data_IF_537476393438
#
_entry.id   IF_537476393438
#
_cell.length_a   1.000
_cell.length_b   1.000
_cell.length_c   1.000
_cell.angle_alpha   90.00
_cell.angle_beta   90.00
_cell.angle_gamma   90.00
#
_symmetry.space_group_name_H-M   'P 1'
#
loop_
_entity.id
_entity.type
_entity.pdbx_description
1 polymer ?
#
# COMPACT_ATOMS: atom_id res chain seq x y z
N UNK A 1 -53.00 -25.16 32.38
CA UNK A 1 -51.67 -25.41 33.35
C UNK A 1 -50.30 -26.13 32.60
N UNK A 2 -50.85 -26.41 31.46
CA UNK A 2 -49.68 -27.14 30.83
C UNK A 2 -49.62 -26.17 29.28
N UNK A 3 -50.39 -25.25 28.93
CA UNK A 3 -49.67 -24.71 28.01
C UNK A 3 -48.69 -23.61 28.60
N UNK A 4 -48.85 -23.07 29.85
CA UNK A 4 -48.07 -21.85 30.29
C UNK A 4 -46.69 -22.14 30.29
N UNK A 5 -46.12 -23.59 30.45
CA UNK A 5 -45.12 -24.25 31.13
C UNK A 5 -44.67 -24.47 29.91
N UNK A 6 -44.71 -24.23 28.63
CA UNK A 6 -44.45 -24.63 27.02
C UNK A 6 -43.90 -23.50 26.66
N UNK A 7 -44.45 -22.69 27.20
CA UNK A 7 -44.48 -20.94 26.16
C UNK A 7 -42.60 -20.61 26.91
N UNK A 8 -42.40 -20.92 28.05
CA UNK A 8 -41.32 -20.64 28.90
C UNK A 8 -40.41 -20.95 29.08
N UNK A 9 -40.21 -22.34 28.60
CA UNK A 9 -39.49 -23.42 28.08
C UNK A 9 -38.94 -22.92 26.55
N UNK A 10 -40.20 -22.70 25.83
CA UNK A 10 -39.55 -21.97 24.18
C UNK A 10 -38.54 -20.80 24.86
N UNK A 11 -38.79 -20.15 25.49
CA UNK A 11 -38.45 -18.88 25.60
C UNK A 11 -37.04 -18.75 26.07
N UNK A 12 -37.19 -19.47 26.85
CA UNK A 12 -35.34 -19.82 27.56
C UNK A 12 -34.65 -20.69 26.75
N UNK A 13 -35.53 -21.74 25.67
CA UNK A 13 -34.27 -22.36 24.39
C UNK A 13 -33.96 -20.77 23.25
N UNK A 14 -34.87 -20.64 23.05
CA UNK A 14 -34.92 -19.58 22.26
C UNK A 14 -33.66 -18.29 22.53
N UNK A 15 -33.94 -17.94 23.79
CA UNK A 15 -32.93 -17.20 24.23
C UNK A 15 -31.52 -17.97 24.75
N UNK A 16 -31.11 -19.09 25.24
CA UNK A 16 -29.78 -19.22 25.44
C UNK A 16 -29.53 -20.19 23.72
N UNK A 17 -30.00 -20.11 22.53
CA UNK A 17 -29.51 -20.04 21.86
C UNK A 17 -28.66 -18.84 21.16
N UNK A 18 -29.67 -17.44 20.86
CA UNK A 18 -29.17 -16.41 21.20
C UNK A 18 -27.59 -15.79 21.81
N UNK A 19 -27.89 -16.34 22.87
CA UNK A 19 -26.02 -16.27 23.66
C UNK A 19 -25.28 -17.20 23.25
N UNK A 20 -25.53 -18.39 22.80
CA UNK A 20 -24.64 -18.97 22.09
C UNK A 20 -23.84 -18.24 21.00
N UNK A 21 -24.81 -18.02 19.97
CA UNK A 21 -24.59 -17.40 18.78
C UNK A 21 -23.79 -15.81 18.93
N UNK A 22 -23.98 -15.32 19.57
CA UNK A 22 -23.36 -14.13 19.86
C UNK A 22 -21.75 -14.08 20.75
N UNK A 23 -21.43 -15.40 21.53
CA UNK A 23 -20.30 -15.79 21.92
C UNK A 23 -19.22 -16.33 20.47
N UNK A 24 -20.12 -17.59 19.72
CA UNK A 24 -19.26 -17.76 18.50
C UNK A 24 -19.12 -16.85 17.27
N UNK A 25 -19.87 -15.52 17.45
CA UNK A 25 -19.31 -14.37 16.81
C UNK A 25 -18.49 -12.98 17.60
N UNK A 26 -18.30 -13.35 18.35
CA UNK A 26 -17.32 -12.63 19.21
C UNK A 26 -15.78 -13.52 19.15
N UNK A 27 -15.72 -14.47 18.93
CA UNK A 27 -14.57 -15.24 18.37
C UNK A 27 -14.30 -15.01 17.42
N UNK A 28 -15.50 -15.03 16.12
CA UNK A 28 -14.86 -15.21 14.75
C UNK A 28 -14.77 -13.13 14.29
N UNK A 29 -15.47 -12.53 15.18
CA UNK A 29 -15.20 -10.98 14.68
C UNK A 29 -13.82 -10.57 14.54
N UNK A 30 -13.15 -10.70 15.68
CA UNK A 30 -11.54 -10.49 15.26
C UNK A 30 -10.65 -10.70 14.71
N UNK A 31 -11.07 -12.18 13.76
CA UNK A 31 -10.39 -12.98 13.00
C UNK A 31 -11.24 -11.85 11.32
N UNK A 32 -12.58 -12.07 11.66
CA UNK A 32 -13.00 -10.88 10.02
C UNK A 32 -12.02 -9.61 10.24
N UNK A 33 -11.73 -8.75 11.27
CA UNK A 33 -11.81 -7.70 11.12
C UNK A 33 -10.66 -7.78 11.05
N UNK A 34 -9.29 -8.63 11.73
CA UNK A 34 -8.17 -8.50 11.26
C UNK A 34 -8.03 -8.76 9.25
N UNK A 35 -8.65 -9.66 8.93
CA UNK A 35 -8.53 -10.17 7.45
C UNK A 35 -9.06 -8.66 6.59
N UNK A 36 -9.99 -8.03 6.90
CA UNK A 36 -10.29 -6.47 6.92
C UNK A 36 -9.28 -5.46 6.46
N UNK A 37 -8.26 -5.23 8.02
CA UNK A 37 -7.16 -4.59 7.99
C UNK A 37 -6.30 -4.98 6.91
N UNK A 38 -5.78 -6.36 6.87
CA UNK A 38 -4.96 -6.82 5.62
C UNK A 38 -5.21 -6.79 4.69
N UNK A 39 -6.49 -6.57 4.01
CA UNK A 39 -7.18 -5.66 2.92
C UNK A 39 -6.30 -4.48 2.49
N UNK A 40 -6.96 -3.73 3.81
CA UNK A 40 -6.75 -2.19 3.35
C UNK A 40 -5.18 -1.51 3.31
N UNK A 41 -4.74 -2.67 4.09
CA UNK A 41 -2.87 -2.44 4.48
C UNK A 41 -2.44 -2.95 2.99
N UNK A 42 -2.49 -3.79 2.44
CA UNK A 42 -2.21 -4.54 0.92
C UNK A 42 -2.70 -3.77 -0.68
N UNK A 43 -3.81 -3.23 -0.31
CA UNK A 43 -4.62 -1.88 -1.32
C UNK A 43 -3.69 -0.71 -0.87
N UNK A 44 -3.72 -0.14 0.43
CA UNK A 44 -2.46 1.21 0.37
C UNK A 44 -0.97 0.86 -0.56
N UNK A 45 -0.37 -0.76 -0.07
CA UNK A 45 0.92 -1.13 -0.42
C UNK A 45 0.98 -1.17 -1.74
N UNK A 46 -0.21 -1.64 -2.85
CA UNK A 46 -0.20 -1.80 -3.93
C UNK A 46 -0.81 -0.43 -4.95
N UNK A 47 -1.80 0.41 -4.28
CA UNK A 47 -1.65 1.87 -4.77
C UNK A 47 -0.46 2.68 -4.97
N UNK A 48 0.78 2.42 -3.86
CA UNK A 48 1.84 3.65 -3.75
C UNK A 48 2.32 3.06 -4.60
N UNK A 49 2.89 1.10 -5.00
CA UNK A 49 3.39 1.06 -5.93
C UNK A 49 3.01 1.11 -7.37
N UNK A 50 1.92 1.42 -7.43
CA UNK A 50 1.21 2.04 -8.89
C UNK A 50 1.79 3.36 -8.98
N UNK A 51 1.67 4.17 -7.56
CA UNK A 51 2.31 5.67 -8.30
C UNK A 51 3.85 5.82 -8.26
N UNK A 52 4.47 4.75 -7.60
CA UNK A 52 6.15 5.10 -8.46
C UNK A 52 6.39 4.41 -9.44
N UNK A 53 5.75 3.40 -9.86
CA UNK A 53 5.63 2.96 -11.18
C UNK A 53 5.59 4.30 -12.16
N UNK A 54 4.83 4.92 -11.70
CA UNK A 54 4.21 6.22 -12.98
C UNK A 54 5.15 7.13 -12.66
N UNK A 55 5.16 7.35 -11.74
CA UNK A 55 6.78 8.17 -11.31
C UNK A 55 8.12 8.13 -11.98
N UNK A 56 8.46 7.03 -11.69
CA UNK A 56 9.31 6.16 -12.04
C UNK A 56 9.37 6.59 -13.50
N UNK A 57 8.27 6.12 -14.10
CA UNK A 57 8.43 6.01 -16.00
C UNK A 57 8.34 7.79 -16.20
N UNK A 58 7.85 8.87 -15.55
CA UNK A 58 7.70 10.09 -16.02
C UNK A 58 9.02 10.56 -15.78
N UNK A 59 9.26 10.65 -15.14
CA UNK A 59 11.05 10.65 -14.82
C UNK A 59 12.20 10.27 -16.03
N UNK A 60 11.68 9.03 -16.16
CA UNK A 60 12.25 8.29 -17.43
C UNK A 60 12.45 8.81 -18.45
N UNK A 61 11.15 9.36 -18.73
CA UNK A 61 10.57 10.42 -20.12
C UNK A 61 11.49 11.41 -20.37
N UNK A 62 11.19 12.34 -18.97
CA UNK A 62 12.51 13.74 -19.04
C UNK A 62 13.57 13.74 -19.40
N UNK A 63 14.30 12.20 -18.52
CA UNK A 63 15.60 12.24 -18.99
C UNK A 63 16.01 11.63 -19.80
N UNK A 64 15.06 10.90 -20.75
CA UNK A 64 15.32 10.48 -22.50
C UNK A 64 15.26 11.83 -23.81
N UNK A 65 14.69 12.58 -22.96
CA UNK A 65 14.67 14.49 -24.07
C UNK A 65 16.18 14.86 -23.14
N UNK A 66 16.47 14.37 -22.34
CA UNK A 66 17.66 15.35 -22.10
C UNK A 66 17.66 16.27 -21.27
N UNK A 67 16.73 16.23 -20.19
CA UNK A 67 15.72 16.88 -19.38
C UNK A 67 17.35 17.37 -18.08
N UNK A 68 17.41 18.02 -17.25
CA UNK A 68 18.29 17.94 -16.39
C UNK A 68 17.83 17.44 -14.91
N UNK A 69 18.85 17.04 -14.05
CA UNK A 69 18.21 15.73 -13.16
C UNK A 69 17.32 16.56 -12.35
N UNK A 70 17.47 18.09 -11.89
CA UNK A 70 16.13 19.22 -11.42
C UNK A 70 15.08 18.11 -11.78
N UNK A 71 14.79 18.75 -13.34
CA UNK A 71 13.47 18.68 -14.06
C UNK A 71 13.02 17.55 -13.88
N UNK A 72 14.22 16.45 -13.68
CA UNK A 72 13.63 15.17 -13.52
C UNK A 72 13.01 14.75 -12.35
N UNK A 73 13.55 15.35 -11.25
CA UNK A 73 13.01 15.37 -9.87
C UNK A 73 11.94 15.81 -9.36
N UNK A 74 11.68 17.19 -10.48
CA UNK A 74 9.99 17.62 -10.17
C UNK A 74 9.49 17.10 -10.88
N UNK A 75 9.40 16.52 -12.10
CA UNK A 75 8.90 15.32 -12.64
C UNK A 75 8.40 14.40 -11.67
N UNK A 76 8.99 14.08 -11.33
CA UNK A 76 8.43 12.68 -10.73
C UNK A 76 7.57 13.30 -9.08
N UNK A 77 8.13 14.31 -8.57
CA UNK A 77 7.59 15.06 -7.49
C UNK A 77 5.90 15.50 -7.80
N UNK A 78 5.48 16.19 -9.35
CA UNK A 78 4.69 16.14 -9.46
C UNK A 78 3.57 15.33 -9.70
N UNK A 79 4.01 13.93 -10.20
CA UNK A 79 3.13 12.91 -10.37
C UNK A 79 2.87 12.03 -8.91
N UNK A 80 3.37 12.40 -7.72
CA UNK A 80 3.55 11.81 -6.81
C UNK A 80 3.16 12.58 -5.58
N UNK A 81 2.03 13.36 -5.69
CA UNK A 81 1.29 14.51 -4.67
C UNK A 81 0.90 13.92 -3.54
N UNK A 82 0.19 12.57 -3.69
CA UNK A 82 0.20 11.89 -2.42
C UNK A 82 0.76 11.16 -1.35
N UNK A 83 2.19 11.57 -1.98
CA UNK A 83 3.14 10.66 -0.95
C UNK A 83 3.71 11.59 -0.44
N UNK A 84 4.36 11.18 1.16
CA UNK A 84 5.17 12.33 1.48
C UNK A 84 6.61 12.78 1.53
N UNK A 85 7.29 13.80 0.52
CA UNK A 85 8.05 14.22 -0.25
C UNK A 85 9.54 14.01 0.46
N UNK A 86 9.15 14.12 1.93
CA UNK A 86 10.50 13.24 3.06
C UNK A 86 10.94 12.11 2.79
N UNK A 87 10.08 10.90 3.10
CA UNK A 87 10.47 9.75 2.87
C UNK A 87 10.66 9.10 0.99
N UNK A 88 10.56 10.20 -0.08
CA UNK A 88 10.97 9.80 -1.08
C UNK A 88 12.28 10.02 -1.92
N UNK A 89 12.65 8.88 -2.30
CA UNK A 89 14.06 9.13 -2.87
C UNK A 89 13.99 8.88 -4.05
N UNK A 90 14.53 9.76 -4.66
CA UNK A 90 14.71 9.53 -6.03
C UNK A 90 16.52 9.61 -6.48
N UNK A 91 17.00 8.37 -7.60
CA UNK A 91 17.95 8.02 -8.09
C UNK A 91 17.87 8.11 -9.59
N UNK A 92 19.05 8.81 -10.06
CA UNK A 92 19.08 8.52 -11.30
C UNK A 92 20.48 8.45 -12.46
N UNK A 93 20.50 6.74 -13.01
CA UNK A 93 21.59 6.87 -13.22
C UNK A 93 21.93 6.75 -14.57
N UNK A 94 22.89 7.08 -15.84
CA UNK A 94 24.20 7.86 -14.70
C UNK A 94 23.66 9.28 -14.47
N UNK A 95 24.17 10.20 -13.89
CA UNK A 95 24.53 11.80 -13.41
C UNK A 95 24.34 12.55 -14.93
N UNK A 96 23.78 13.26 -14.59
CA UNK A 96 23.83 14.23 -15.76
C UNK A 96 24.83 14.49 -16.45
N UNK A 97 25.98 14.79 -15.71
CA UNK A 97 27.47 15.30 -16.94
C UNK A 97 27.46 13.65 -17.54
N UNK A 98 27.05 12.64 -17.07
CA UNK A 98 27.99 11.41 -17.64
C UNK A 98 26.68 10.79 -18.75
N UNK A 99 25.76 11.79 -19.06
CA UNK A 99 24.68 11.50 -20.19
C UNK A 99 24.90 11.34 -21.24
N UNK A 100 25.34 10.26 -22.40
CA UNK A 100 25.30 10.17 -23.35
C UNK A 100 24.28 10.08 -24.27
N UNK A 101 24.05 10.82 -25.87
CA UNK A 101 23.07 10.18 -26.76
C UNK A 101 22.79 8.56 -26.64
N UNK A 102 22.15 8.52 -27.13
CA UNK A 102 22.01 6.67 -27.62
C UNK A 102 22.11 6.03 -26.43
N UNK A 103 22.78 6.05 -25.10
CA UNK A 103 22.97 5.36 -23.71
C UNK A 103 21.51 5.50 -23.15
N UNK A 104 21.49 4.04 -22.29
CA UNK A 104 20.80 3.97 -21.00
C UNK A 104 20.95 5.01 -19.80
N UNK A 105 19.01 5.44 -19.48
CA UNK A 105 19.42 6.41 -18.15
C UNK A 105 18.06 5.67 -17.46
N UNK A 106 18.51 5.58 -16.33
CA UNK A 106 17.67 4.92 -15.16
C UNK A 106 17.03 5.65 -13.59
N UNK A 107 16.03 5.84 -13.94
CA UNK A 107 15.23 6.75 -12.62
C UNK A 107 14.75 5.29 -11.99
N UNK A 108 14.90 5.53 -10.64
CA UNK A 108 14.99 4.52 -9.42
C UNK A 108 14.29 5.23 -8.38
N UNK A 109 12.90 5.09 -8.25
CA UNK A 109 11.92 5.66 -6.78
C UNK A 109 12.02 4.77 -5.74
N UNK A 110 12.19 5.54 -4.70
CA UNK A 110 11.91 4.36 -3.59
C UNK A 110 11.24 5.17 -2.40
N UNK A 111 10.16 4.89 -1.44
CA UNK A 111 9.61 5.11 -0.80
C UNK A 111 9.28 4.23 0.31
N UNK A 112 9.56 4.77 1.05
CA UNK A 112 9.35 4.11 3.06
C UNK A 112 7.88 3.95 3.70
N UNK A 113 7.19 3.41 3.00
CA UNK A 113 5.79 3.43 3.31
C UNK A 113 5.34 2.88 4.89
N UNK A 114 4.99 3.71 5.80
CA UNK A 114 4.55 3.67 7.09
C UNK A 114 3.21 2.64 6.95
N UNK A 115 3.40 1.17 7.68
CA UNK A 115 2.69 0.49 7.72
C UNK A 115 1.36 0.53 8.96
N UNK A 116 0.41 0.72 9.08
CA UNK A 116 -0.76 1.10 9.66
C UNK A 116 -1.27 -0.12 10.54
N UNK A 117 -1.29 -1.36 10.16
CA UNK A 117 -1.56 -2.39 10.94
C UNK A 117 -0.80 -3.39 11.54
N UNK A 118 -0.89 -3.35 13.06
CA UNK A 118 0.33 -4.29 13.96
C UNK A 118 0.43 -5.04 13.93
N UNK A 119 -0.50 -5.84 13.01
CA UNK A 119 -0.08 -7.39 13.07
C UNK A 119 0.88 -7.27 11.53
N UNK A 120 0.89 -7.05 10.48
CA UNK A 120 1.35 -6.85 9.74
C UNK A 120 2.97 -6.41 10.08
N UNK A 121 3.13 -5.80 10.84
CA UNK A 121 4.51 -5.41 11.23
C UNK A 121 5.34 -6.86 11.73
N UNK A 122 4.63 -7.57 12.05
CA UNK A 122 5.18 -8.61 12.67
C UNK A 122 5.83 -9.71 11.43
N UNK A 123 5.39 -9.48 10.37
CA UNK A 123 5.70 -10.19 9.37
C UNK A 123 6.61 -9.63 8.51
N UNK A 124 6.50 -8.20 8.26
CA UNK A 124 6.43 -6.86 7.00
C UNK A 124 7.90 -6.11 8.19
N UNK A 125 8.87 -5.72 7.81
CA UNK A 125 9.20 -4.52 7.85
C UNK A 125 8.69 -3.05 8.26
N UNK A 126 8.67 -2.51 8.95
CA UNK A 126 8.27 -1.10 8.87
C UNK A 126 9.02 0.17 9.17
N UNK A 127 9.33 0.98 8.71
CA UNK A 127 9.09 0.93 7.30
C UNK A 127 9.40 0.10 5.89
N UNK A 128 7.66 -0.60 5.14
CA UNK A 128 8.28 -1.03 3.96
C UNK A 128 8.56 -0.31 3.44
N UNK A 129 9.93 -0.57 2.47
CA UNK A 129 10.43 -0.30 1.59
C UNK A 129 9.78 -0.59 -0.06
N UNK A 130 9.39 0.46 -0.94
CA UNK A 130 8.72 0.11 -2.04
C UNK A 130 9.96 0.83 -3.05
N UNK A 131 9.95 0.04 -4.27
CA UNK A 131 10.99 0.35 -5.00
C UNK A 131 10.73 0.49 -6.40
N UNK A 132 10.64 1.28 -7.19
CA UNK A 132 9.89 1.65 -8.87
C UNK A 132 10.92 1.75 -9.47
N UNK A 133 11.59 1.51 -10.67
CA UNK A 133 12.71 1.32 -11.64
C UNK A 133 12.33 1.68 -13.11
N UNK A 134 12.68 2.42 -13.57
CA UNK A 134 12.55 2.72 -14.97
C UNK A 134 13.58 3.07 -16.10
N UNK A 135 14.00 2.47 -17.02
CA UNK A 135 14.98 2.36 -17.80
C UNK A 135 14.98 3.02 -19.34
N UNK A 136 14.84 3.96 -19.67
CA UNK A 136 14.81 4.73 -21.32
C UNK A 136 16.01 4.97 -21.99
N UNK A 137 16.16 5.57 -23.21
CA UNK A 137 17.35 5.25 -24.20
C UNK A 137 17.25 6.69 -24.35
N UNK A 138 17.94 7.35 -24.27
CA UNK A 138 18.68 9.01 -24.14
C UNK A 138 18.70 9.34 -25.51
N UNK A 139 17.31 10.22 -26.44
CA UNK A 139 17.37 11.07 -27.82
C UNK A 139 18.45 11.74 -28.43
#
# INVERSE_FOLDING_TARGET
MLHFSYELKLNDFLRRNKGQALVEFAFVLPIILLVLMGIIEFGRIFNTYLVLTNASREGARVAAVGGADLDIMNSVRNVTPTLDQASLNITINPIETSRTRGLPVTVITTYNLPLICPLVNVVLPNPFPLTSQTTMRIE
#
